data_IF_698362365115
#
_entry.id   IF_698362365115
#
_cell.length_a   1.000
_cell.length_b   1.000
_cell.length_c   1.000
_cell.angle_alpha   90.00
_cell.angle_beta   90.00
_cell.angle_gamma   90.00
#
_symmetry.space_group_name_H-M   'P 1'
#
loop_
_entity.id
_entity.type
_entity.pdbx_description
1 polymer ?
#
# COMPACT_ATOMS: atom_id res chain seq x y z
N UNK A 1 -22.86 -1.70 28.31
CA UNK A 1 -21.49 -1.86 28.91
C UNK A 1 -20.05 -2.45 28.39
N UNK A 2 -19.68 -2.11 27.31
CA UNK A 2 -18.64 -3.14 26.59
C UNK A 2 -17.40 -3.71 27.80
N UNK A 3 -17.26 -4.90 27.61
CA UNK A 3 -16.20 -5.09 28.37
C UNK A 3 -14.76 -4.65 27.66
N UNK A 4 -13.84 -4.03 28.52
CA UNK A 4 -12.78 -3.26 28.62
C UNK A 4 -11.35 -4.81 28.97
N UNK A 5 -11.51 -5.84 28.16
CA UNK A 5 -10.55 -6.76 28.17
C UNK A 5 -10.07 -6.68 26.66
N UNK A 6 -8.73 -6.34 26.96
CA UNK A 6 -7.70 -6.64 25.96
C UNK A 6 -7.88 -8.05 25.97
N UNK A 7 -8.49 -8.42 24.89
CA UNK A 7 -8.96 -10.15 23.93
C UNK A 7 -6.95 -10.25 24.06
N UNK A 8 -6.88 -11.22 24.48
CA UNK A 8 -5.40 -12.26 24.15
C UNK A 8 -5.57 -12.53 22.72
N UNK A 9 -5.30 -11.76 21.61
CA UNK A 9 -5.83 -11.92 20.16
C UNK A 9 -4.57 -12.55 19.95
N UNK A 10 -3.83 -13.82 19.47
CA UNK A 10 -2.87 -14.24 19.25
C UNK A 10 -2.90 -13.60 18.08
N UNK A 11 -1.28 -13.09 18.03
CA UNK A 11 -0.47 -12.43 16.50
C UNK A 11 -0.85 -12.85 15.44
N UNK A 12 -1.22 -12.85 14.58
CA UNK A 12 -0.94 -13.82 12.86
C UNK A 12 0.35 -14.01 13.02
N UNK A 13 0.41 -15.52 12.41
CA UNK A 13 1.75 -15.88 11.67
C UNK A 13 2.55 -14.49 11.17
N UNK A 14 2.04 -14.46 9.91
CA UNK A 14 2.34 -13.41 9.21
C UNK A 14 1.58 -11.97 9.38
N UNK A 15 1.75 -11.03 9.34
CA UNK A 15 1.01 -9.55 9.16
C UNK A 15 1.60 -8.91 7.82
N UNK A 16 1.04 -7.95 7.40
CA UNK A 16 0.64 -7.63 5.79
C UNK A 16 1.65 -5.97 6.46
N UNK A 17 1.41 -5.92 7.90
CA UNK A 17 1.68 -4.21 7.87
C UNK A 17 2.74 -4.27 8.61
N UNK A 18 3.21 -3.04 9.23
CA UNK A 18 4.06 -2.19 9.83
C UNK A 18 3.92 -2.09 11.53
N UNK A 19 3.76 -1.90 12.51
CA UNK A 19 3.61 -0.96 13.76
C UNK A 19 4.21 0.60 13.70
N UNK A 20 3.04 1.36 13.76
CA UNK A 20 3.58 2.33 13.40
C UNK A 20 3.32 3.53 14.76
N UNK A 21 3.40 2.72 15.74
CA UNK A 21 3.32 3.60 17.23
C UNK A 21 4.79 4.49 17.61
N UNK A 22 5.56 3.69 17.27
CA UNK A 22 6.90 4.70 17.57
C UNK A 22 6.80 5.84 16.99
N UNK A 23 6.32 6.11 15.77
CA UNK A 23 5.85 7.42 14.77
C UNK A 23 5.25 8.09 15.92
N UNK A 24 4.75 8.16 16.63
CA UNK A 24 3.97 8.57 17.62
C UNK A 24 4.57 9.85 18.72
N UNK A 25 5.87 8.67 18.90
CA UNK A 25 6.43 9.53 20.07
C UNK A 25 7.35 10.19 19.54
N UNK A 26 8.49 9.45 18.01
CA UNK A 26 9.13 9.97 17.60
C UNK A 26 8.93 9.73 15.86
N UNK A 27 8.74 11.17 15.23
CA UNK A 27 8.47 11.01 13.40
C UNK A 27 9.66 10.50 13.25
N UNK A 28 10.61 10.93 13.12
CA UNK A 28 12.07 10.15 12.76
C UNK A 28 12.23 8.45 12.53
N UNK A 29 11.23 7.89 13.53
CA UNK A 29 11.65 6.48 13.96
C UNK A 29 10.55 5.72 13.08
N UNK A 30 10.38 6.24 11.31
CA UNK A 30 9.54 5.95 10.42
C UNK A 30 9.98 4.53 10.22
N UNK A 31 9.34 3.39 10.15
CA UNK A 31 9.72 2.25 10.19
C UNK A 31 9.94 2.39 8.44
N UNK A 32 11.47 1.70 7.99
CA UNK A 32 11.40 1.33 6.24
C UNK A 32 10.71 0.55 5.68
N UNK A 33 10.58 0.64 4.24
CA UNK A 33 10.12 -0.01 3.46
C UNK A 33 10.19 -0.21 2.00
N UNK A 34 10.70 -1.18 1.40
CA UNK A 34 11.25 -0.94 -0.38
C UNK A 34 9.88 -0.73 -0.85
N UNK A 35 8.65 -0.91 -0.33
CA UNK A 35 7.63 -0.83 -1.54
C UNK A 35 6.39 -0.78 -0.28
N UNK A 36 5.45 -0.52 -1.28
CA UNK A 36 3.88 -0.25 -0.68
C UNK A 36 3.34 -0.86 -1.70
N UNK A 37 2.14 -1.98 -1.28
CA UNK A 37 1.54 -2.77 -2.53
C UNK A 37 -0.02 -2.37 -2.48
N UNK A 38 -0.78 -2.40 -3.04
CA UNK A 38 -2.39 -2.56 -2.93
C UNK A 38 -2.99 -3.16 -3.90
N UNK A 39 -4.15 -3.54 -3.61
CA UNK A 39 -5.06 -4.64 -4.40
C UNK A 39 -6.65 -3.77 -4.30
N UNK A 40 -7.24 -4.06 -5.95
CA UNK A 40 -8.00 -3.44 -6.04
C UNK A 40 -9.25 -4.03 -6.99
N UNK A 41 -10.28 -4.08 -6.39
CA UNK A 41 -11.37 -5.09 -6.98
C UNK A 41 -12.92 -4.83 -7.38
N UNK A 42 -12.35 -3.27 -7.92
CA UNK A 42 -13.41 -2.63 -8.77
C UNK A 42 -15.03 -2.47 -7.22
N UNK A 43 -15.48 -1.19 -8.16
CA UNK A 43 -16.77 -0.73 -7.51
C UNK A 43 -17.97 -1.06 -7.79
N UNK A 44 -18.50 -0.79 -9.24
CA UNK A 44 -19.60 -0.96 -9.88
C UNK A 44 -19.39 -2.51 -10.91
N UNK A 45 -18.29 -3.01 -11.54
CA UNK A 45 -17.73 -4.03 -12.19
C UNK A 45 -16.80 -4.76 -11.18
N UNK A 46 -16.40 -5.56 -11.38
CA UNK A 46 -15.54 -6.48 -10.85
C UNK A 46 -14.49 -6.55 -11.87
N UNK A 47 -12.95 -5.35 -11.48
CA UNK A 47 -11.70 -5.39 -12.18
C UNK A 47 -10.95 -5.74 -10.88
N UNK A 48 -10.05 -6.45 -11.41
CA UNK A 48 -8.49 -6.72 -10.60
C UNK A 48 -7.89 -5.89 -11.10
N UNK A 49 -6.74 -5.21 -9.82
CA UNK A 49 -5.73 -4.16 -10.23
C UNK A 49 -4.80 -4.32 -9.41
N UNK A 50 -3.45 -4.62 -9.06
CA UNK A 50 -2.70 -4.94 -7.96
C UNK A 50 -1.52 -3.77 -8.55
N UNK A 51 -0.93 -2.70 -7.50
CA UNK A 51 -0.29 -1.90 -7.49
C UNK A 51 0.96 -2.06 -6.57
N UNK A 52 2.07 -1.58 -7.45
CA UNK A 52 3.84 -1.76 -6.05
C UNK A 52 3.98 -0.24 -6.33
N UNK A 53 4.68 0.27 -5.39
CA UNK A 53 4.99 1.64 -4.96
C UNK A 53 6.29 1.74 -4.68
N UNK A 54 7.71 2.27 -5.18
CA UNK A 54 8.67 2.33 -4.45
C UNK A 54 9.06 4.14 -4.38
N UNK A 55 10.10 4.28 -3.74
CA UNK A 55 10.26 5.77 -4.11
C UNK A 55 10.39 6.29 -5.40
N UNK A 56 10.54 5.79 -6.39
CA UNK A 56 10.52 6.26 -7.84
C UNK A 56 9.87 5.77 -8.55
N UNK A 57 9.17 4.12 -8.76
CA UNK A 57 8.26 4.27 -9.31
C UNK A 57 7.18 3.72 -8.96
N UNK A 58 6.21 3.95 -9.87
CA UNK A 58 4.75 3.30 -9.08
C UNK A 58 4.01 2.35 -10.84
N UNK A 59 3.95 0.96 -10.48
CA UNK A 59 3.28 -0.35 -11.40
C UNK A 59 1.61 -0.40 -11.18
N UNK A 60 1.00 -0.20 -11.71
CA UNK A 60 -0.44 -1.02 -11.85
C UNK A 60 -0.25 -1.65 -12.97
N UNK A 61 -0.56 -3.22 -12.68
CA UNK A 61 -1.13 -4.12 -13.52
C UNK A 61 -2.76 -4.04 -13.62
N UNK A 62 -2.76 -4.00 -14.77
CA UNK A 62 -4.46 -3.95 -15.08
C UNK A 62 -5.22 -5.19 -15.97
N UNK A 63 -5.83 -6.06 -15.11
CA UNK A 63 -6.04 -7.25 -15.85
C UNK A 63 -7.11 -7.32 -17.08
N UNK A 64 -7.83 -6.05 -17.28
CA UNK A 64 -8.89 -5.72 -18.51
C UNK A 64 -8.33 -4.25 -19.19
N UNK A 65 -7.10 -4.21 -18.85
CA UNK A 65 -6.86 -2.87 -19.53
C UNK A 65 -5.02 -2.94 -20.03
N UNK A 66 -4.70 -2.00 -20.54
CA UNK A 66 -2.94 -1.62 -20.58
C UNK A 66 -2.88 -1.61 -19.47
N UNK A 67 -1.68 -2.19 -18.77
CA UNK A 67 -0.70 -2.17 -17.57
C UNK A 67 -0.29 -0.27 -17.35
N UNK A 68 -0.09 0.32 -16.10
CA UNK A 68 0.16 1.53 -16.07
C UNK A 68 1.59 1.40 -15.67
N UNK A 69 2.77 2.27 -15.95
CA UNK A 69 4.31 2.53 -15.10
C UNK A 69 4.50 4.26 -14.92
N UNK A 70 4.58 4.17 -13.85
CA UNK A 70 4.75 6.12 -13.51
C UNK A 70 6.12 5.91 -13.15
N UNK A 71 7.03 6.83 -13.42
CA UNK A 71 7.88 7.57 -12.42
C UNK A 71 7.96 8.78 -12.05
N UNK A 72 7.89 7.90 -10.62
CA UNK A 72 7.40 9.30 -10.05
C UNK A 72 8.62 10.66 -9.47
N UNK A 73 9.86 10.33 -9.68
CA UNK A 73 11.14 11.30 -9.34
C UNK A 73 10.59 12.38 -10.77
N UNK A 74 10.20 12.45 -11.72
CA UNK A 74 10.32 12.84 -13.17
C UNK A 74 8.41 13.60 -13.14
N UNK A 75 7.37 12.22 -13.22
CA UNK A 75 5.90 12.86 -13.00
C UNK A 75 5.56 12.32 -11.93
N UNK A 76 5.76 13.30 -10.76
CA UNK A 76 4.79 13.24 -9.37
C UNK A 76 3.75 13.15 -9.52
N UNK A 77 3.09 13.93 -10.38
CA UNK A 77 1.24 14.22 -10.22
C UNK A 77 1.27 12.66 -10.97
N UNK A 78 1.72 11.71 -11.85
CA UNK A 78 1.46 10.65 -12.55
C UNK A 78 0.18 10.58 -13.80
N UNK A 79 1.03 11.89 -14.60
CA UNK A 79 -0.03 11.88 -15.77
C UNK A 79 0.54 11.24 -17.10
N UNK A 80 1.88 11.13 -17.24
CA UNK A 80 2.25 10.22 -18.21
C UNK A 80 2.71 8.66 -17.84
N UNK A 81 1.44 7.77 -18.65
CA UNK A 81 2.27 6.45 -18.77
C UNK A 81 3.15 6.00 -19.36
N UNK A 82 3.88 5.01 -19.08
CA UNK A 82 5.67 5.09 -19.43
C UNK A 82 5.62 3.50 -20.43
N UNK A 83 4.24 2.84 -20.70
CA UNK A 83 4.20 1.82 -20.77
C UNK A 83 4.13 1.73 -22.46
#
# INVERSE_FOLDING_TARGET
MWPAGRGSHESLQFEDGIDLSAILEDPESTPSREAIFNVYYGCEFLRVQRMIITDRYKYVFNGFDVDELYDLEIDPSEILNHV
#
